data_IF_811968541124
#
_entry.id   IF_811968541124
#
_cell.length_a   1.000
_cell.length_b   1.000
_cell.length_c   1.000
_cell.angle_alpha   90.00
_cell.angle_beta   90.00
_cell.angle_gamma   90.00
#
_symmetry.space_group_name_H-M   'P 1'
#
loop_
_entity.id
_entity.type
_entity.pdbx_description
1 polymer ?
#
# COMPACT_ATOMS: atom_id res chain seq x y z
N UNK A 1 7.64 2.15 -21.48
CA UNK A 1 6.76 0.44 -20.60
C UNK A 1 7.86 -0.24 -20.37
N UNK A 2 7.23 -0.68 -18.98
CA UNK A 2 8.05 -1.92 -17.69
C UNK A 2 8.00 -2.94 -18.50
N UNK A 3 7.13 -3.35 -18.97
CA UNK A 3 7.27 -4.70 -19.78
C UNK A 3 5.96 -5.42 -21.06
N UNK A 4 6.70 -6.13 -21.77
CA UNK A 4 5.16 -6.81 -23.08
C UNK A 4 5.44 -7.74 -22.90
N UNK A 5 4.14 -8.81 -22.49
CA UNK A 5 4.15 -10.41 -22.32
C UNK A 5 2.60 -10.21 -23.67
N UNK A 6 3.78 -11.68 -23.98
CA UNK A 6 2.38 -12.22 -24.89
C UNK A 6 1.55 -13.51 -24.15
N UNK A 7 0.14 -13.81 -24.51
CA UNK A 7 -0.48 -14.56 -23.89
C UNK A 7 -0.37 -16.18 -24.71
N UNK A 8 -0.91 -17.35 -24.27
CA UNK A 8 -0.36 -18.36 -24.71
C UNK A 8 -0.73 -18.85 -26.37
N UNK A 9 -1.21 -18.45 -26.98
CA UNK A 9 -2.07 -18.40 -27.93
C UNK A 9 -1.57 -17.31 -28.98
N UNK A 10 -1.25 -16.12 -28.45
CA UNK A 10 -0.54 -15.33 -29.23
C UNK A 10 -1.25 -14.08 -29.92
N UNK A 11 -2.68 -13.85 -28.89
CA UNK A 11 -3.92 -12.94 -29.56
C UNK A 11 -4.33 -11.54 -28.39
N UNK A 12 -3.76 -12.34 -27.81
CA UNK A 12 -3.19 -10.84 -26.53
C UNK A 12 -1.96 -10.45 -26.24
N UNK A 13 -1.57 -9.45 -26.30
CA UNK A 13 -0.33 -8.20 -24.88
C UNK A 13 -0.62 -7.97 -23.98
N UNK A 14 -0.06 -8.09 -23.05
CA UNK A 14 0.08 -7.62 -21.45
C UNK A 14 0.91 -6.35 -21.29
N UNK A 15 0.65 -5.07 -21.82
CA UNK A 15 1.58 -4.10 -21.73
C UNK A 15 1.20 -3.60 -20.09
N UNK A 16 2.86 -4.06 -19.02
CA UNK A 16 2.85 -3.64 -17.79
C UNK A 16 3.84 -2.12 -18.12
N UNK A 17 2.97 -0.70 -17.62
CA UNK A 17 2.94 0.32 -17.67
C UNK A 17 3.42 1.10 -16.39
N UNK A 18 4.21 2.33 -16.45
CA UNK A 18 3.75 3.42 -15.59
C UNK A 18 3.19 4.58 -16.05
N UNK A 19 2.39 5.06 -16.10
CA UNK A 19 1.03 6.08 -16.40
C UNK A 19 1.55 7.49 -15.82
N UNK A 20 2.07 8.49 -17.00
CA UNK A 20 2.47 9.70 -16.53
C UNK A 20 1.57 10.47 -16.85
N UNK A 21 0.95 10.33 -15.76
CA UNK A 21 -0.60 10.86 -15.44
C UNK A 21 -2.12 9.76 -15.43
N UNK A 22 -3.25 10.61 -15.02
CA UNK A 22 -3.88 9.63 -15.52
C UNK A 22 -4.47 9.45 -16.77
N UNK A 23 -4.93 7.68 -16.71
CA UNK A 23 -4.91 7.17 -18.23
C UNK A 23 -6.29 7.27 -18.78
N UNK A 24 -7.53 7.90 -18.06
CA UNK A 24 -8.82 7.75 -18.53
C UNK A 24 -8.43 9.63 -18.68
N UNK A 25 -9.39 9.70 -20.10
CA UNK A 25 -9.72 11.37 -20.87
C UNK A 25 -10.20 12.48 -20.06
N UNK A 26 -10.85 11.43 -19.13
CA UNK A 26 -11.90 12.10 -17.68
C UNK A 26 -10.99 12.45 -16.68
N UNK A 27 -10.01 12.35 -16.65
CA UNK A 27 -9.19 12.18 -15.59
C UNK A 27 -8.89 11.47 -14.39
N UNK A 28 -9.43 10.70 -15.06
CA UNK A 28 -9.78 9.21 -14.32
C UNK A 28 -8.23 8.28 -13.70
N UNK A 29 -8.29 7.69 -12.99
CA UNK A 29 -6.99 6.63 -12.87
C UNK A 29 -6.95 5.56 -14.03
N UNK A 30 -7.83 5.21 -13.91
CA UNK A 30 -8.38 3.76 -15.12
C UNK A 30 -9.03 4.29 -15.92
N UNK A 31 -9.61 3.54 -17.05
CA UNK A 31 -11.25 4.08 -17.95
C UNK A 31 -12.54 3.05 -17.15
N UNK A 32 -11.71 2.07 -15.99
CA UNK A 32 -12.98 0.66 -15.56
C UNK A 32 -13.38 1.72 -13.95
N UNK A 33 -13.87 2.75 -14.24
CA UNK A 33 -14.04 3.48 -12.52
C UNK A 33 -15.34 3.40 -13.04
N UNK A 34 -16.00 2.90 -13.50
CA UNK A 34 -17.58 2.79 -13.14
C UNK A 34 -17.88 1.73 -13.21
N UNK A 35 -18.86 1.24 -11.90
CA UNK A 35 -19.52 0.08 -11.77
C UNK A 35 -19.16 -0.64 -10.22
N UNK A 36 -18.65 -1.95 -9.94
CA UNK A 36 -18.11 -2.61 -8.91
C UNK A 36 -17.26 -2.19 -8.58
N UNK A 37 -17.26 -1.18 -7.50
CA UNK A 37 -15.54 -0.51 -7.70
C UNK A 37 -15.15 -1.29 -6.31
N UNK A 38 -15.60 -1.95 -5.46
CA UNK A 38 -14.83 -2.94 -4.13
C UNK A 38 -13.51 -3.13 -4.90
N UNK A 39 -12.72 -2.70 -3.83
CA UNK A 39 -11.01 -3.31 -4.10
C UNK A 39 -11.08 -4.89 -3.66
N UNK A 40 -10.84 -5.89 -4.95
CA UNK A 40 -9.92 -6.59 -4.84
C UNK A 40 -8.94 -6.74 -3.28
N UNK A 41 -8.81 -7.78 -3.15
CA UNK A 41 -7.85 -7.49 -2.18
C UNK A 41 -6.92 -7.07 -2.31
N UNK A 42 -5.82 -7.77 -3.47
CA UNK A 42 -4.56 -7.20 -3.85
C UNK A 42 -4.55 -5.55 -4.28
N UNK A 43 -5.57 -5.12 -4.46
CA UNK A 43 -5.59 -3.51 -4.56
C UNK A 43 -5.78 -2.87 -3.60
N UNK A 44 -6.06 -3.43 -2.14
CA UNK A 44 -5.80 -2.64 -0.83
C UNK A 44 -4.35 -1.88 -0.56
N UNK A 45 -3.52 -2.32 -0.64
CA UNK A 45 -2.30 -1.89 -0.14
C UNK A 45 -1.97 -1.00 -1.10
N UNK A 46 -2.11 -1.50 -2.44
CA UNK A 46 -1.72 -0.09 -3.64
C UNK A 46 -2.64 0.75 -3.57
N UNK A 47 -3.91 0.54 -2.91
CA UNK A 47 -4.95 1.74 -2.82
C UNK A 47 -4.36 3.00 -1.59
N UNK A 48 -4.53 2.18 -0.51
CA UNK A 48 -3.80 2.88 0.85
C UNK A 48 -2.41 3.24 0.60
N UNK A 49 -1.22 3.20 -0.18
CA UNK A 49 -0.42 3.89 -0.64
C UNK A 49 -0.70 4.90 -1.48
N UNK A 50 -1.81 5.11 -2.34
CA UNK A 50 -2.31 6.47 -2.80
C UNK A 50 -2.86 7.18 -2.13
N UNK A 51 -3.89 6.90 -1.61
CA UNK A 51 -4.69 7.86 0.00
C UNK A 51 -3.50 8.31 1.05
N UNK A 52 -2.32 7.60 1.25
CA UNK A 52 -1.61 8.04 2.04
C UNK A 52 -0.68 9.12 1.67
N UNK A 53 -0.06 8.93 0.05
CA UNK A 53 0.83 9.82 -0.08
C UNK A 53 0.14 11.33 -0.84
N UNK A 54 -0.92 11.14 -1.25
CA UNK A 54 -2.12 12.13 -1.15
C UNK A 54 -2.45 12.77 -0.42
N UNK A 55 -2.55 12.43 1.07
CA UNK A 55 -2.66 13.16 2.28
C UNK A 55 -1.48 13.62 2.72
N UNK A 56 -0.18 13.07 2.30
CA UNK A 56 1.08 13.41 2.76
C UNK A 56 1.27 14.85 1.91
N UNK A 57 0.80 14.86 0.54
CA UNK A 57 0.56 16.45 -0.18
C UNK A 57 -0.12 17.40 0.55
N UNK A 58 -1.71 17.18 0.35
CA UNK A 58 -2.60 18.19 0.38
C UNK A 58 -2.57 18.67 1.84
N UNK A 59 -2.10 17.89 3.14
CA UNK A 59 -1.65 17.94 4.46
C UNK A 59 -3.01 18.63 5.06
N UNK A 60 -4.41 17.29 5.11
CA UNK A 60 -5.41 17.98 5.42
C UNK A 60 -5.46 18.02 7.02
N UNK A 61 -6.25 18.86 7.54
CA UNK A 61 -6.35 19.69 9.36
C UNK A 61 -6.91 17.77 9.53
N UNK A 62 -6.08 17.66 10.90
CA UNK A 62 -6.61 16.74 11.45
C UNK A 62 -6.15 14.96 11.31
N UNK A 63 -5.41 15.06 10.02
CA UNK A 63 -4.86 13.49 9.35
C UNK A 63 -4.05 13.24 9.88
N UNK A 64 -4.44 12.22 10.64
CA UNK A 64 -3.36 10.97 11.27
C UNK A 64 -2.52 10.82 10.64
N UNK A 65 -2.47 10.22 9.11
CA UNK A 65 -1.04 10.11 8.37
C UNK A 65 -0.11 11.46 8.41
N UNK A 66 -0.72 12.64 8.62
CA UNK A 66 0.03 13.87 8.69
C UNK A 66 0.89 13.83 10.11
N UNK A 67 0.21 13.62 11.16
CA UNK A 67 0.71 13.92 12.07
C UNK A 67 1.77 12.90 13.01
N UNK A 68 1.86 11.40 11.54
CA UNK A 68 2.51 10.08 12.30
C UNK A 68 3.82 10.75 11.26
N UNK A 69 3.57 11.97 10.13
CA UNK A 69 4.64 12.22 9.06
C UNK A 69 5.23 12.68 9.92
N UNK A 70 5.20 13.89 10.46
CA UNK A 70 5.13 15.12 11.18
C UNK A 70 6.37 14.95 12.62
N UNK A 71 5.90 13.23 13.28
CA UNK A 71 6.58 12.63 14.20
C UNK A 71 7.36 11.76 14.03
N UNK A 72 8.47 11.09 13.05
CA UNK A 72 8.88 10.41 13.53
C UNK A 72 9.03 9.71 14.63
N UNK A 73 9.31 10.10 15.65
CA UNK A 73 9.05 8.89 16.84
C UNK A 73 7.56 8.62 17.21
N UNK A 74 7.06 9.45 17.20
CA UNK A 74 5.67 8.66 17.19
C UNK A 74 4.98 7.39 16.14
N UNK A 75 5.70 7.83 14.63
CA UNK A 75 5.40 6.60 13.55
C UNK A 75 6.18 5.10 14.02
N UNK A 76 7.44 4.95 14.81
CA UNK A 76 8.47 4.52 15.14
C UNK A 76 7.67 3.33 16.30
N UNK A 77 7.22 4.40 17.27
CA UNK A 77 6.68 3.57 18.41
C UNK A 77 5.40 3.09 18.29
N UNK A 78 4.39 3.60 17.59
CA UNK A 78 3.67 2.88 16.75
C UNK A 78 3.50 1.40 15.94
N UNK A 79 5.00 1.30 15.09
CA UNK A 79 5.37 0.34 14.06
C UNK A 79 5.90 -0.85 15.73
N UNK A 80 6.32 -0.22 16.47
CA UNK A 80 6.63 -1.36 17.57
C UNK A 80 5.56 -1.87 18.30
N UNK A 81 4.37 -0.75 18.75
CA UNK A 81 3.58 -1.37 19.39
C UNK A 81 2.77 -2.25 18.43
N UNK A 82 2.61 -2.00 17.42
CA UNK A 82 1.51 -2.99 17.01
C UNK A 82 2.37 -4.32 16.12
N UNK A 83 3.51 -4.18 16.60
CA UNK A 83 3.94 -5.67 16.36
C UNK A 83 4.08 -6.27 17.52
N UNK A 84 4.73 -6.26 18.52
CA UNK A 84 4.08 -6.56 19.58
C UNK A 84 2.46 -6.95 20.08
N UNK A 85 1.37 -6.33 19.17
CA UNK A 85 0.37 -6.38 19.52
C UNK A 85 -0.04 -7.77 18.48
N UNK A 86 0.29 -7.82 17.23
CA UNK A 86 0.28 -9.04 16.39
C UNK A 86 0.90 -10.11 16.77
N UNK A 87 1.86 -10.32 17.46
CA UNK A 87 2.42 -11.49 18.66
C UNK A 87 1.81 -11.93 19.75
N UNK A 88 0.88 -10.93 20.88
CA UNK A 88 -0.19 -11.04 21.17
C UNK A 88 -1.15 -11.59 20.87
N UNK A 89 -1.91 -11.27 19.82
CA UNK A 89 -2.98 -11.70 19.12
C UNK A 89 -3.20 -12.95 18.69
N UNK A 90 -1.92 -13.04 18.24
CA UNK A 90 -1.53 -14.55 17.76
C UNK A 90 -1.06 -15.92 18.88
N UNK A 91 -1.04 -15.01 19.79
CA UNK A 91 -0.58 -16.34 20.95
C UNK A 91 -2.45 -16.62 21.98
N UNK A 92 -2.61 -15.45 21.89
CA UNK A 92 -3.75 -15.29 23.24
C UNK A 92 -5.16 -15.33 23.00
N UNK A 93 -5.28 -14.48 21.75
CA UNK A 93 -6.35 -13.63 21.21
C UNK A 93 -7.39 -14.45 19.88
N UNK A 94 -8.10 -13.58 19.15
CA UNK A 94 -8.99 -14.21 18.42
C UNK A 94 -8.09 -13.85 16.52
N UNK A 95 -9.02 -14.49 15.97
CA UNK A 95 -8.45 -14.60 14.29
C UNK A 95 -8.64 -12.81 13.83
N UNK A 96 -9.83 -12.41 14.66
CA UNK A 96 -9.93 -11.17 13.99
C UNK A 96 -9.02 -10.33 14.59
N UNK A 97 -8.43 -10.27 15.78
CA UNK A 97 -7.53 -9.98 16.42
C UNK A 97 -6.30 -9.47 15.75
N UNK A 98 -6.02 -10.68 15.41
CA UNK A 98 -4.74 -11.03 14.75
C UNK A 98 -4.60 -10.13 12.94
N UNK A 99 -5.95 -10.31 12.56
CA UNK A 99 -6.41 -9.33 10.91
C UNK A 99 -6.17 -8.10 11.43
N UNK A 100 -6.56 -7.37 12.49
CA UNK A 100 -6.62 -5.98 12.65
C UNK A 100 -4.57 -5.53 12.85
N UNK A 101 -4.51 -6.01 13.93
CA UNK A 101 -2.96 -5.64 14.20
C UNK A 101 -2.54 -5.77 13.44
N UNK A 102 -2.52 -6.81 12.86
CA UNK A 102 -1.24 -6.96 11.08
C UNK A 102 -1.95 -6.04 10.28
N UNK A 103 -2.99 -5.73 10.19
CA UNK A 103 -3.30 -4.31 9.27
C UNK A 103 -2.79 -2.82 9.59
N UNK A 104 -2.83 -2.39 10.96
CA UNK A 104 -2.39 -1.26 11.64
C UNK A 104 -0.58 -1.51 11.78
N UNK A 105 0.07 -2.67 11.82
CA UNK A 105 1.34 -2.77 11.73
C UNK A 105 1.89 -2.50 10.42
N UNK A 106 0.91 -3.11 9.13
CA UNK A 106 1.11 -2.83 8.06
C UNK A 106 0.99 -1.34 7.02
N UNK A 107 -0.29 -0.59 8.15
CA UNK A 107 -0.23 0.81 7.80
C UNK A 107 0.79 1.69 8.47
N UNK A 108 1.05 1.48 10.09
CA UNK A 108 1.87 2.18 10.67
C UNK A 108 3.29 1.97 9.92
N UNK A 109 3.89 1.05 9.56
CA UNK A 109 4.95 0.58 8.68
C UNK A 109 5.41 1.46 7.30
N UNK A 110 4.13 1.50 6.78
CA UNK A 110 4.02 2.16 5.60
C UNK A 110 4.22 3.64 5.43
N UNK A 111 3.63 4.16 6.60
CA UNK A 111 3.66 5.55 7.08
C UNK A 111 5.46 5.89 7.40
N UNK A 112 5.76 4.95 8.20
CA UNK A 112 7.31 5.23 8.70
C UNK A 112 7.96 4.85 7.30
N UNK A 113 8.21 4.34 6.52
CA UNK A 113 8.66 3.94 5.19
C UNK A 113 8.79 5.62 4.49
N UNK A 114 7.41 5.69 4.04
CA UNK A 114 6.98 6.83 3.56
C UNK A 114 7.70 8.17 3.76
N UNK A 115 7.57 8.93 4.97
CA UNK A 115 8.41 9.80 6.23
C UNK A 115 9.82 9.30 5.49
N UNK A 116 10.51 7.99 5.22
CA UNK A 116 12.24 7.85 4.73
C UNK A 116 12.19 8.31 2.91
N UNK A 117 11.14 8.63 2.51
CA UNK A 117 11.27 8.59 1.37
C UNK A 117 11.21 7.25 0.48
N UNK A 118 10.67 5.97 1.26
CA UNK A 118 10.32 5.16 0.41
C UNK A 118 9.52 4.54 0.60
N UNK A 119 9.04 3.30 -0.06
CA UNK A 119 7.15 2.74 -0.07
C UNK A 119 7.90 1.28 0.10
N UNK A 120 6.44 0.78 0.05
CA UNK A 120 6.53 -1.09 -0.30
C UNK A 120 7.11 -2.04 -1.02
N UNK A 121 7.19 -1.35 -2.33
CA UNK A 121 7.56 -1.42 -3.75
C UNK A 121 9.19 -2.27 -3.53
N UNK A 122 9.71 -1.20 -2.58
CA UNK A 122 11.11 -1.72 -2.09
C UNK A 122 11.64 -2.94 -1.07
N UNK A 123 10.79 -2.73 -0.52
CA UNK A 123 10.61 -4.48 0.86
C UNK A 123 10.08 -5.74 0.14
N UNK A 124 9.27 -5.47 -1.12
CA UNK A 124 8.64 -6.17 -2.36
C UNK A 124 9.97 -6.74 -3.21
N UNK A 125 10.55 -5.95 -3.76
CA UNK A 125 11.69 -6.30 -4.41
C UNK A 125 12.86 -6.74 -3.25
N UNK A 126 13.13 -6.75 -2.61
CA UNK A 126 14.10 -7.41 -1.73
C UNK A 126 13.58 -8.87 -1.09
N UNK A 127 12.23 -8.66 -0.91
CA UNK A 127 11.61 -10.39 -1.04
C UNK A 127 11.68 -10.74 -2.42
N UNK A 128 11.55 -10.54 -3.41
CA UNK A 128 11.33 -11.51 -4.68
C UNK A 128 12.97 -11.95 -4.67
N UNK A 129 13.65 -10.75 -4.57
CA UNK A 129 15.60 -11.58 -4.75
C UNK A 129 15.79 -12.86 -3.90
N UNK A 130 15.40 -12.95 -2.39
CA UNK A 130 15.62 -13.69 -1.76
C UNK A 130 14.97 -14.76 -2.49
N UNK A 131 13.79 -15.07 -3.06
CA UNK A 131 12.91 -15.74 -3.14
C UNK A 131 13.31 -17.19 -4.32
N UNK A 132 14.68 -16.65 -5.04
CA UNK A 132 15.97 -17.31 -5.39
C UNK A 132 16.44 -18.64 -5.11
#
# INVERSE_FOLDING_TARGET
>A
VRALRVDCDGDALLALVEPAGPACHTGERTCFFTGDMALAPHEVLPDLQRTMIRRAAERPEGSYVVALLDDPALAGEKVQEEAEEVVRAVREESDERVDNEAADLLFHLMVMLHGKGRTLAGAQQVLRDRRG
#
